data_IF_492473823676
#
_entry.id   IF_492473823676
#
_cell.length_a   1.000
_cell.length_b   1.000
_cell.length_c   1.000
_cell.angle_alpha   90.00
_cell.angle_beta   90.00
_cell.angle_gamma   90.00
#
_symmetry.space_group_name_H-M   'P 1'
#
loop_
_entity.id
_entity.type
_entity.pdbx_description
1 polymer ?
#
# COMPACT_ATOMS: atom_id res chain seq x y z
N UNK A 1 23.95 -34.43 -6.52
CA UNK A 1 22.14 -33.85 -7.08
C UNK A 1 21.56 -34.65 -7.56
N UNK A 2 20.32 -35.11 -7.24
CA UNK A 2 19.53 -36.44 -8.06
C UNK A 2 18.80 -35.42 -8.81
N UNK A 3 18.92 -35.95 -10.43
CA UNK A 3 18.45 -35.26 -11.35
C UNK A 3 16.14 -35.22 -11.30
N UNK A 4 16.33 -36.83 -10.32
CA UNK A 4 14.68 -37.08 -9.67
C UNK A 4 13.51 -35.89 -9.09
N UNK A 5 14.62 -34.86 -8.34
CA UNK A 5 13.97 -34.12 -7.55
C UNK A 5 13.65 -32.90 -8.37
N UNK A 6 14.05 -32.86 -9.83
CA UNK A 6 13.42 -31.51 -10.70
C UNK A 6 11.96 -31.90 -11.20
N UNK A 7 12.15 -32.85 -11.23
CA UNK A 7 10.66 -33.31 -11.69
C UNK A 7 9.72 -33.49 -10.48
N UNK A 8 9.91 -33.34 -9.61
CA UNK A 8 8.89 -33.09 -8.57
C UNK A 8 8.39 -32.26 -8.30
N UNK A 9 9.06 -30.96 -8.78
CA UNK A 9 9.16 -29.41 -8.89
C UNK A 9 8.14 -28.39 -9.86
N UNK A 10 7.91 -29.33 -11.10
CA UNK A 10 6.75 -28.92 -12.23
C UNK A 10 5.49 -29.11 -11.57
N UNK A 11 5.19 -30.49 -9.83
CA UNK A 11 3.91 -30.75 -9.77
C UNK A 11 3.70 -29.89 -9.01
N UNK A 12 4.78 -29.27 -8.29
CA UNK A 12 4.07 -27.79 -7.15
C UNK A 12 3.61 -26.61 -7.83
N UNK A 13 3.56 -26.49 -9.15
CA UNK A 13 2.81 -25.60 -10.01
C UNK A 13 1.32 -25.78 -10.04
N UNK A 14 0.62 -25.01 -9.45
CA UNK A 14 -0.66 -24.97 -9.82
C UNK A 14 -0.96 -24.51 -11.31
N UNK A 15 -1.46 -25.58 -12.12
CA UNK A 15 -1.57 -25.49 -13.73
C UNK A 15 -3.10 -24.62 -13.54
N UNK A 16 -2.84 -23.23 -13.84
CA UNK A 16 -4.28 -22.68 -14.31
C UNK A 16 -4.76 -23.21 -15.71
N UNK A 17 -6.05 -24.20 -15.69
CA UNK A 17 -6.58 -24.10 -17.01
C UNK A 17 -6.24 -23.16 -18.25
N UNK A 18 -5.41 -23.46 -19.13
CA UNK A 18 -4.98 -22.58 -20.56
C UNK A 18 -6.25 -22.29 -20.90
N UNK A 19 -6.79 -21.18 -21.10
CA UNK A 19 -7.59 -20.29 -21.72
C UNK A 19 -9.19 -19.53 -21.17
N UNK A 20 -9.15 -20.19 -19.63
CA UNK A 20 -10.81 -19.26 -19.11
C UNK A 20 -10.20 -18.23 -18.15
N UNK A 21 -10.81 -17.44 -18.54
CA UNK A 21 -10.96 -16.30 -17.43
C UNK A 21 -11.85 -16.83 -16.55
N UNK A 22 -11.23 -16.29 -14.95
CA UNK A 22 -12.71 -16.32 -13.60
C UNK A 22 -13.51 -15.40 -13.81
N UNK A 23 -14.06 -14.65 -14.59
CA UNK A 23 -15.07 -13.87 -14.79
C UNK A 23 -15.65 -13.48 -16.47
N UNK A 24 -16.32 -13.68 -16.40
CA UNK A 24 -17.13 -13.62 -17.73
C UNK A 24 -16.79 -11.84 -18.17
N UNK A 25 -16.82 -11.74 -19.69
CA UNK A 25 -17.24 -9.81 -20.33
C UNK A 25 -18.14 -9.42 -19.73
N UNK A 26 -19.18 -9.57 -19.37
CA UNK A 26 -20.27 -9.28 -18.66
C UNK A 26 -19.95 -8.66 -17.60
N UNK A 27 -19.00 -9.65 -16.64
CA UNK A 27 -18.75 -9.19 -15.34
C UNK A 27 -17.83 -8.43 -15.55
N UNK A 28 -16.80 -8.33 -16.18
CA UNK A 28 -15.26 -7.00 -16.32
C UNK A 28 -15.67 -6.00 -16.61
N UNK A 29 -17.04 -5.93 -17.69
CA UNK A 29 -17.49 -5.01 -18.12
C UNK A 29 -18.47 -4.25 -17.00
N UNK A 30 -18.57 -4.71 -16.05
CA UNK A 30 -19.60 -4.22 -14.77
C UNK A 30 -18.64 -3.94 -13.17
N UNK A 31 -17.66 -4.37 -13.51
CA UNK A 31 -16.46 -4.08 -12.83
C UNK A 31 -15.83 -2.87 -13.03
N UNK A 32 -15.55 -2.34 -14.69
CA UNK A 32 -14.99 -1.18 -14.94
C UNK A 32 -16.06 -0.45 -15.07
N UNK A 33 -17.22 -0.23 -15.24
CA UNK A 33 -18.69 0.32 -15.01
C UNK A 33 -18.57 0.62 -13.42
N UNK A 34 -18.24 -0.09 -12.64
CA UNK A 34 -18.25 0.29 -11.32
C UNK A 34 -17.60 1.27 -10.72
N UNK A 35 -16.24 0.58 -10.98
CA UNK A 35 -14.70 1.67 -10.89
C UNK A 35 -14.69 3.05 -11.57
N UNK A 36 -15.43 3.29 -12.52
CA UNK A 36 -15.84 4.48 -12.95
C UNK A 36 -16.58 5.31 -13.02
N UNK A 37 -17.46 4.76 -11.81
CA UNK A 37 -18.70 5.73 -11.41
C UNK A 37 -18.34 6.75 -10.48
N UNK A 38 -18.72 7.59 -10.94
CA UNK A 38 -18.07 8.89 -9.80
C UNK A 38 -18.89 9.52 -8.71
N UNK A 39 -20.19 9.21 -8.67
CA UNK A 39 -20.79 8.99 -7.56
C UNK A 39 -20.49 8.46 -6.24
N UNK A 40 -19.85 7.02 -6.25
CA UNK A 40 -19.37 6.63 -5.44
C UNK A 40 -17.70 6.43 -4.88
N UNK A 41 -17.24 5.74 -3.72
CA UNK A 41 -16.64 5.86 -3.56
C UNK A 41 -16.29 4.40 -3.18
N UNK A 42 -14.98 3.55 -3.61
CA UNK A 42 -14.43 2.43 -3.20
C UNK A 42 -13.36 2.34 -2.59
N UNK A 43 -14.02 1.73 -0.75
CA UNK A 43 -12.38 2.10 -0.46
C UNK A 43 -12.73 0.58 0.21
N UNK A 44 -11.38 0.04 1.21
CA UNK A 44 -11.42 -0.97 2.20
C UNK A 44 -11.65 -0.24 3.19
N UNK A 45 -12.24 -1.44 3.63
CA UNK A 45 -12.93 -1.18 5.30
C UNK A 45 -11.61 -0.82 6.60
N UNK A 46 -11.59 -0.41 7.37
CA UNK A 46 -10.76 0.17 8.33
C UNK A 46 -10.59 -1.36 9.22
N UNK A 47 -11.40 -2.20 9.28
CA UNK A 47 -10.88 -3.55 9.63
C UNK A 47 -11.81 -4.83 8.75
N UNK A 48 -11.38 -6.09 9.09
CA UNK A 48 -12.52 -7.09 8.59
C UNK A 48 -11.89 -7.58 6.74
N UNK A 49 -10.98 -6.86 6.13
CA UNK A 49 -10.99 -7.00 4.83
C UNK A 49 -11.66 -6.74 3.83
N UNK A 50 -12.73 -6.30 4.51
CA UNK A 50 -13.96 -5.61 3.49
C UNK A 50 -13.84 -4.59 2.24
N UNK A 51 -14.72 -4.95 1.79
CA UNK A 51 -14.57 -3.27 0.51
C UNK A 51 -15.99 -3.20 1.02
N UNK A 52 -16.04 -1.44 0.88
CA UNK A 52 -17.34 -0.30 1.09
C UNK A 52 -17.46 0.18 -0.11
N UNK A 53 -18.62 0.38 -0.32
CA UNK A 53 -18.90 0.70 -1.39
C UNK A 53 -19.99 2.18 -0.85
N UNK A 54 -19.46 3.48 -0.76
CA UNK A 54 -20.14 4.76 -0.24
C UNK A 54 -20.61 5.85 -1.09
N UNK A 55 -22.04 6.00 -0.90
CA UNK A 55 -21.65 7.82 -1.67
C UNK A 55 -20.89 8.42 -1.77
N UNK A 56 -20.24 9.54 -2.41
CA UNK A 56 -18.96 10.21 -2.73
C UNK A 56 -19.60 11.06 -2.12
N UNK A 57 -20.70 11.83 -2.06
CA UNK A 57 -21.21 13.41 -0.84
C UNK A 57 -20.79 13.12 0.68
N UNK A 58 -21.70 11.95 0.90
CA UNK A 58 -21.41 11.36 2.11
C UNK A 58 -19.88 11.06 2.96
N UNK A 59 -19.34 10.38 2.12
CA UNK A 59 -17.24 10.18 2.16
C UNK A 59 -16.93 11.56 2.17
N UNK A 60 -17.36 12.35 1.97
CA UNK A 60 -16.85 14.39 1.72
C UNK A 60 -17.17 14.33 2.91
N UNK A 61 -18.30 14.64 3.28
CA UNK A 61 -18.96 15.09 4.54
C UNK A 61 -18.23 14.69 5.77
N UNK A 62 -18.31 13.23 5.66
CA UNK A 62 -17.75 13.15 6.93
C UNK A 62 -15.70 13.11 6.99
N UNK A 63 -15.20 13.13 5.91
CA UNK A 63 -13.94 13.73 5.62
C UNK A 63 -13.94 15.56 5.83
N UNK A 64 -15.10 16.31 5.40
CA UNK A 64 -14.76 17.67 5.74
C UNK A 64 -14.91 18.09 7.52
N UNK A 65 -16.21 16.98 7.87
CA UNK A 65 -16.61 17.18 9.15
C UNK A 65 -15.37 16.66 10.22
N UNK A 66 -14.19 15.71 9.93
CA UNK A 66 -13.16 15.56 10.60
C UNK A 66 -11.98 16.85 10.77
N UNK A 67 -11.60 17.32 9.06
CA UNK A 67 -10.62 18.27 8.54
C UNK A 67 -11.20 19.77 9.06
N UNK A 68 -12.04 20.03 9.62
CA UNK A 68 -13.13 21.14 10.46
C UNK A 68 -12.71 21.06 11.59
N UNK A 69 -12.46 19.93 12.72
CA UNK A 69 -12.55 19.75 13.77
C UNK A 69 -11.15 20.94 14.17
N UNK A 70 -11.80 22.11 15.00
CA UNK A 70 -10.58 23.14 15.56
C UNK A 70 -9.63 22.45 16.74
N UNK A 71 -10.14 21.50 17.35
CA UNK A 71 -9.37 20.90 18.52
C UNK A 71 -8.02 20.24 17.61
N UNK A 72 -8.20 19.75 16.80
CA UNK A 72 -6.98 18.73 15.90
C UNK A 72 -6.57 19.31 14.66
N UNK A 73 -7.01 19.81 13.96
CA UNK A 73 -6.66 20.67 12.61
C UNK A 73 -6.80 22.23 12.42
N UNK A 74 -5.89 22.55 11.94
CA UNK A 74 -5.95 24.32 11.51
C UNK A 74 -6.00 24.34 10.33
N UNK A 75 -6.57 25.22 9.51
CA UNK A 75 -6.21 25.48 8.22
C UNK A 75 -4.97 26.18 7.99
N UNK A 76 -3.84 25.69 6.86
CA UNK A 76 -2.87 26.63 6.38
C UNK A 76 -3.61 27.52 5.05
N UNK A 77 -2.16 28.49 4.80
CA UNK A 77 -2.60 29.21 4.12
C UNK A 77 -2.24 29.11 3.18
N UNK A 78 -0.83 28.61 3.02
CA UNK A 78 0.31 28.12 2.08
C UNK A 78 0.63 26.66 2.22
N UNK A 79 0.66 25.95 0.97
CA UNK A 79 1.56 24.53 1.29
C UNK A 79 3.09 24.56 1.58
N UNK A 80 3.30 24.06 2.63
CA UNK A 80 4.74 23.99 3.56
C UNK A 80 5.49 23.32 2.53
N UNK A 81 5.16 21.93 2.27
CA UNK A 81 6.04 20.87 1.97
C UNK A 81 7.08 21.88 0.75
N UNK A 82 7.11 22.46 0.10
CA UNK A 82 7.90 23.15 -0.51
C UNK A 82 9.29 24.00 0.19
N UNK A 83 9.05 24.88 1.24
CA UNK A 83 9.87 25.03 1.87
C UNK A 83 10.89 23.58 2.90
N UNK A 84 9.39 23.17 3.26
CA UNK A 84 10.03 22.27 4.09
C UNK A 84 10.84 20.84 3.62
N UNK A 85 10.62 20.60 2.45
CA UNK A 85 12.06 19.90 1.70
C UNK A 85 12.91 20.74 1.31
N UNK A 86 13.04 21.85 1.24
CA UNK A 86 14.46 23.12 1.14
C UNK A 86 15.09 22.78 2.61
N UNK A 87 14.52 22.95 3.73
CA UNK A 87 15.38 22.78 4.92
C UNK A 87 15.89 21.17 5.33
N UNK A 88 15.22 20.75 4.99
CA UNK A 88 15.35 18.59 5.26
C UNK A 88 16.66 18.60 4.32
N UNK A 89 16.45 19.09 2.94
CA UNK A 89 17.84 18.89 2.07
C UNK A 89 18.98 19.70 2.91
N UNK A 90 18.90 20.96 3.40
CA UNK A 90 20.16 21.35 3.34
C UNK A 90 20.52 20.80 5.15
N UNK A 91 19.70 20.08 6.03
CA UNK A 91 20.25 19.01 7.11
C UNK A 91 20.59 18.02 6.65
N UNK A 92 20.37 17.27 5.47
CA UNK A 92 20.47 15.60 4.74
C UNK A 92 22.70 15.95 4.21
N UNK A 93 22.39 17.26 3.17
CA UNK A 93 23.99 18.04 2.95
C UNK A 93 24.69 17.93 4.80
N UNK A 94 24.32 18.46 5.44
CA UNK A 94 25.19 18.97 6.59
C UNK A 94 25.63 18.03 7.71
N UNK A 95 24.56 16.66 7.48
CA UNK A 95 24.65 15.41 8.35
C UNK A 95 25.67 14.41 6.95
N UNK A 96 25.55 14.47 5.37
CA UNK A 96 26.15 13.97 4.66
C UNK A 96 27.94 14.55 4.65
N UNK A 97 28.13 16.18 4.46
CA UNK A 97 29.11 16.58 4.83
C UNK A 97 30.40 16.15 6.47
N UNK A 98 29.40 16.07 7.45
CA UNK A 98 30.06 15.55 8.88
C UNK A 98 30.28 14.74 8.97
N UNK A 99 30.04 13.13 7.88
CA UNK A 99 30.06 11.94 7.64
C UNK A 99 29.26 11.15 8.73
N UNK A 100 28.18 12.02 9.34
CA UNK A 100 26.74 10.95 10.06
C UNK A 100 25.90 10.31 8.78
N UNK A 101 26.00 10.37 8.10
CA UNK A 101 25.40 9.53 6.73
C UNK A 101 26.12 9.37 5.80
N UNK A 102 26.11 7.51 5.73
CA UNK A 102 26.41 7.57 3.68
C UNK A 102 26.00 7.97 2.56
N UNK A 103 26.60 8.40 1.30
CA UNK A 103 25.75 8.72 0.48
C UNK A 103 24.78 7.77 -0.08
N UNK A 104 24.58 6.48 0.15
CA UNK A 104 23.47 5.91 0.06
C UNK A 104 22.04 6.19 0.73
N UNK A 105 22.26 6.81 2.09
CA UNK A 105 21.52 6.91 3.19
C UNK A 105 21.14 8.26 2.82
N UNK A 106 21.96 9.56 2.27
CA UNK A 106 22.01 10.78 1.80
C UNK A 106 20.83 11.19 0.78
N UNK A 107 21.23 9.97 -0.32
CA UNK A 107 20.22 9.79 -1.29
C UNK A 107 18.59 9.65 -1.26
N UNK A 108 18.37 8.28 -0.44
CA UNK A 108 17.38 7.79 -0.15
C UNK A 108 16.54 8.48 0.51
N UNK A 109 16.89 9.77 1.11
CA UNK A 109 16.23 10.86 2.61
C UNK A 109 15.73 11.83 1.55
N UNK A 110 17.01 12.39 0.25
CA UNK A 110 16.94 13.48 -0.25
C UNK A 110 15.04 13.96 -0.72
N UNK A 111 14.92 12.55 -1.47
CA UNK A 111 13.16 12.46 -2.10
C UNK A 111 13.67 12.92 -3.59
N UNK A 112 12.05 12.81 -3.83
CA UNK A 112 12.06 13.53 -5.33
C UNK A 112 12.20 14.82 -5.78
N UNK A 113 12.22 15.71 -6.96
CA UNK A 113 13.46 16.96 -6.81
C UNK A 113 11.71 17.91 -6.34
N UNK A 114 10.65 17.26 -7.33
CA UNK A 114 9.03 17.68 -7.05
C UNK A 114 8.07 17.75 -6.12
N UNK A 115 8.61 18.56 -4.44
CA UNK A 115 7.64 17.54 -3.34
C UNK A 115 6.00 17.22 -3.94
N UNK A 116 5.91 16.11 -3.05
CA UNK A 116 4.35 15.79 -3.78
C UNK A 116 3.44 16.29 -2.38
N UNK A 117 1.97 16.66 -2.16
CA UNK A 117 0.89 17.13 -1.28
C UNK A 117 0.74 15.15 -1.08
N UNK A 118 0.72 15.37 0.59
CA UNK A 118 0.35 14.23 1.07
C UNK A 118 -1.64 14.44 0.59
N UNK A 119 -1.74 12.83 0.43
CA UNK A 119 -2.97 13.11 -0.17
C UNK A 119 -4.09 12.40 1.37
N UNK A 120 -5.11 12.94 1.88
CA UNK A 120 -5.75 12.73 2.82
C UNK A 120 -7.05 11.68 2.36
N UNK A 121 -7.45 10.35 3.01
CA UNK A 121 -8.38 9.91 2.90
C UNK A 121 -8.96 8.69 3.93
N UNK A 122 -9.82 8.53 4.03
CA UNK A 122 -10.47 7.81 4.91
C UNK A 122 -10.85 6.24 5.00
N UNK A 123 -10.34 5.74 5.78
CA UNK A 123 -11.02 3.74 5.39
C UNK A 123 -12.31 3.52 6.65
N UNK A 124 -13.70 3.28 5.80
CA UNK A 124 -14.92 3.63 6.55
C UNK A 124 -14.92 2.42 7.94
N UNK A 125 -15.09 2.83 8.91
CA UNK A 125 -15.12 1.72 10.36
C UNK A 125 -16.73 1.06 10.30
N UNK A 126 -16.87 0.82 9.42
CA UNK A 126 -18.13 -0.51 9.87
C UNK A 126 -18.11 -1.36 10.41
N UNK A 127 -17.35 -1.51 11.55
CA UNK A 127 -17.18 -2.37 12.31
C UNK A 127 -17.41 -2.18 13.93
N UNK A 128 -17.83 -0.60 13.97
CA UNK A 128 -18.38 0.05 15.02
C UNK A 128 -19.86 0.13 15.09
N UNK A 129 -20.74 -0.07 15.96
CA UNK A 129 -21.99 -0.57 16.20
C UNK A 129 -22.52 1.22 15.38
N UNK A 130 -23.92 0.52 14.65
CA UNK A 130 -24.38 2.17 14.56
C UNK A 130 -25.02 3.18 15.08
N UNK A 131 -24.94 2.94 16.20
CA UNK A 131 -25.37 3.96 17.70
C UNK A 131 -23.97 4.76 17.09
N UNK A 132 -22.95 4.29 16.97
CA UNK A 132 -21.97 5.34 17.42
C UNK A 132 -21.69 6.48 16.01
N UNK A 133 -22.22 5.56 15.03
CA UNK A 133 -21.66 6.27 13.72
C UNK A 133 -22.36 7.71 13.67
N UNK A 134 -21.56 8.53 13.11
CA UNK A 134 -21.39 9.85 12.82
C UNK A 134 -22.53 10.11 11.70
N UNK A 135 -23.27 11.25 10.88
CA UNK A 135 -23.64 10.97 9.84
C UNK A 135 -22.88 11.67 9.08
N UNK A 136 -22.49 11.04 8.25
CA UNK A 136 -22.82 10.03 7.19
C UNK A 136 -21.40 9.33 7.50
N UNK A 137 -21.00 8.17 8.48
CA UNK A 137 -20.48 7.04 9.20
C UNK A 137 -19.34 7.32 9.15
N UNK A 138 -18.37 6.71 10.16
CA UNK A 138 -17.28 7.12 10.63
C UNK A 138 -16.16 6.62 9.69
N UNK A 139 -15.14 7.35 9.49
CA UNK A 139 -13.85 7.21 8.73
C UNK A 139 -12.45 7.64 9.81
N UNK A 140 -11.51 5.97 9.30
CA UNK A 140 -10.64 6.33 10.01
C UNK A 140 -9.62 7.61 8.87
N UNK A 141 -9.05 8.80 9.42
CA UNK A 141 -8.45 9.07 8.53
C UNK A 141 -6.68 8.82 8.63
N UNK A 142 -6.40 8.93 7.34
CA UNK A 142 -5.12 8.44 6.78
C UNK A 142 -4.30 9.45 5.87
N UNK A 143 -3.41 9.43 6.34
CA UNK A 143 -2.33 9.76 5.56
C UNK A 143 -1.17 8.79 4.98
N UNK A 144 -1.32 9.23 3.54
CA UNK A 144 -0.57 7.61 3.03
C UNK A 144 1.16 7.45 2.97
N UNK A 145 1.62 7.01 4.25
CA UNK A 145 3.09 7.17 4.17
C UNK A 145 3.94 6.49 3.49
N UNK A 146 4.82 6.87 2.67
CA UNK A 146 6.08 5.53 2.10
C UNK A 146 6.19 4.77 3.42
N UNK A 147 5.81 3.53 3.71
CA UNK A 147 6.14 2.37 4.21
C UNK A 147 8.32 2.36 4.31
N UNK A 148 8.72 3.06 5.42
CA UNK A 148 9.99 2.64 5.29
C UNK A 148 10.46 1.46 5.98
N UNK A 149 10.87 0.82 4.91
CA UNK A 149 11.34 -0.68 5.04
C UNK A 149 13.37 -0.96 4.78
N UNK A 150 13.75 -0.41 6.22
CA UNK A 150 15.06 -0.22 6.43
C UNK A 150 15.74 -1.79 6.71
N UNK A 151 14.36 -2.92 6.78
CA UNK A 151 14.50 -4.17 6.72
C UNK A 151 15.40 -4.57 5.67
N UNK A 152 16.40 -5.05 5.58
CA UNK A 152 17.24 -5.95 4.90
C UNK A 152 16.74 -7.10 4.79
N UNK A 153 15.49 -7.21 3.20
CA UNK A 153 14.84 -8.54 2.94
C UNK A 153 15.08 -9.34 1.87
N UNK A 154 15.51 -10.31 1.68
CA UNK A 154 15.48 -11.16 1.05
C UNK A 154 13.83 -11.96 0.64
N UNK A 155 13.41 -11.61 -0.88
CA UNK A 155 12.11 -11.98 -0.95
C UNK A 155 12.17 -13.12 -1.56
N UNK A 156 11.52 -14.11 -0.89
CA UNK A 156 11.33 -15.63 -1.77
C UNK A 156 9.89 -15.56 -2.26
N UNK A 157 9.60 -15.42 -3.32
CA UNK A 157 8.36 -15.58 -3.89
C UNK A 157 7.86 -16.39 -4.50
N UNK A 158 7.24 -17.59 -4.33
CA UNK A 158 6.46 -18.77 -5.00
C UNK A 158 5.35 -19.04 -5.23
N UNK A 159 4.79 -19.74 -6.20
CA UNK A 159 3.48 -19.78 -6.75
C UNK A 159 2.83 -21.01 -5.16
N UNK A 160 1.41 -20.39 -5.33
CA UNK A 160 0.47 -21.08 -4.13
C UNK A 160 0.75 -22.87 -4.33
N UNK A 161 0.59 -23.78 -2.76
CA UNK A 161 0.67 -24.65 -3.07
C UNK A 161 0.73 -25.17 -1.76
N UNK A 162 -0.23 -26.42 -1.44
CA UNK A 162 -0.34 -27.27 0.00
C UNK A 162 0.44 -27.19 0.63
N UNK A 163 1.85 -27.71 0.26
CA UNK A 163 2.66 -27.82 0.58
C UNK A 163 3.93 -26.69 0.93
N UNK A 164 3.33 -25.12 1.19
CA UNK A 164 4.01 -24.19 1.33
C UNK A 164 3.96 -23.91 2.95
N UNK A 165 2.83 -24.59 3.79
CA UNK A 165 3.29 -24.40 5.39
C UNK A 165 4.81 -25.13 5.69
N UNK A 166 4.86 -26.52 5.75
CA UNK A 166 5.87 -27.26 5.87
C UNK A 166 7.19 -26.54 4.99
N UNK A 167 7.15 -26.28 3.96
CA UNK A 167 7.84 -25.77 3.09
C UNK A 167 8.69 -24.16 3.75
N UNK A 168 7.41 -23.71 4.18
CA UNK A 168 8.32 -21.96 4.40
C UNK A 168 9.30 -22.49 6.03
N UNK A 169 8.37 -23.56 6.71
CA UNK A 169 9.03 -23.78 8.26
C UNK A 169 10.62 -24.29 7.97
N UNK A 170 9.96 -25.23 7.30
CA UNK A 170 12.36 -25.85 6.92
C UNK A 170 13.41 -24.92 6.30
N UNK A 171 13.11 -24.06 5.46
CA UNK A 171 13.27 -22.93 4.83
C UNK A 171 13.95 -21.43 5.82
N UNK A 172 12.73 -21.79 6.51
CA UNK A 172 13.13 -20.68 7.25
C UNK A 172 14.31 -21.14 8.35
N UNK A 173 13.88 -22.51 9.39
CA UNK A 173 15.00 -23.28 9.97
C UNK A 173 16.53 -23.09 9.60
N UNK A 174 16.39 -23.85 8.22
CA UNK A 174 18.07 -23.45 7.19
C UNK A 174 18.32 -22.72 7.02
N UNK A 175 17.90 -21.78 6.82
CA UNK A 175 18.40 -20.33 6.54
C UNK A 175 18.40 -19.88 7.75
N UNK A 176 18.24 -19.50 9.07
CA UNK A 176 18.53 -19.06 10.10
C UNK A 176 19.76 -20.09 10.76
N UNK A 177 19.94 -21.22 10.59
CA UNK A 177 21.14 -22.24 10.94
C UNK A 177 22.36 -21.90 10.09
N UNK A 178 22.19 -21.74 8.48
CA UNK A 178 22.90 -21.76 7.62
C UNK A 178 23.82 -20.11 7.96
N UNK A 179 23.16 -18.95 8.09
CA UNK A 179 23.39 -17.67 8.59
C UNK A 179 24.57 -17.37 9.28
N UNK A 180 24.86 -18.27 10.33
CA UNK A 180 26.25 -17.86 10.88
C UNK A 180 27.32 -18.22 9.71
N UNK A 181 27.41 -18.98 8.84
CA UNK A 181 28.62 -19.10 8.05
C UNK A 181 28.84 -18.26 6.77
N UNK A 182 27.71 -17.64 6.15
CA UNK A 182 27.41 -16.27 5.06
C UNK A 182 27.54 -15.21 5.75
N UNK A 183 28.69 -14.62 5.84
CA UNK A 183 28.89 -13.22 6.35
C UNK A 183 28.75 -12.25 5.57
N UNK A 184 28.09 -12.19 4.36
CA UNK A 184 27.17 -11.11 3.58
C UNK A 184 25.54 -10.84 3.93
N UNK A 185 25.12 -12.24 4.56
CA UNK A 185 24.00 -12.71 4.36
C UNK A 185 23.52 -12.65 5.71
N UNK A 186 23.97 -12.45 6.51
CA UNK A 186 23.91 -12.88 8.25
C UNK A 186 22.63 -11.27 9.02
N UNK A 187 22.64 -10.49 8.47
CA UNK A 187 21.98 -9.09 8.33
C UNK A 187 20.81 -9.26 7.60
N UNK A 188 20.76 -10.29 6.86
CA UNK A 188 18.96 -10.24 5.78
C UNK A 188 18.09 -11.26 6.59
N UNK A 189 16.72 -10.60 6.39
CA UNK A 189 15.44 -11.56 6.66
C UNK A 189 15.10 -12.29 6.00
N UNK A 190 14.63 -13.49 5.67
CA UNK A 190 13.97 -14.33 4.26
C UNK A 190 12.44 -13.30 4.86
N UNK A 191 11.78 -13.36 3.55
CA UNK A 191 10.49 -12.75 3.30
C UNK A 191 10.27 -13.73 1.91
N UNK A 192 9.17 -14.71 2.85
CA UNK A 192 8.77 -15.72 2.19
C UNK A 192 7.00 -15.46 1.74
N UNK A 193 6.89 -15.26 0.35
CA UNK A 193 5.45 -15.21 0.29
C UNK A 193 4.73 -15.66 -1.18
N UNK A 194 3.57 -15.94 -1.27
CA UNK A 194 2.95 -16.17 -2.81
C UNK A 194 2.23 -15.58 -3.66
N UNK A 195 2.21 -15.68 -4.62
CA UNK A 195 1.41 -15.05 -5.98
C UNK A 195 0.10 -15.48 -5.58
N UNK A 196 -0.55 -14.47 -5.22
CA UNK A 196 -1.97 -14.72 -5.04
C UNK A 196 -2.97 -14.44 -6.79
N UNK A 197 -4.06 -14.40 -7.26
CA UNK A 197 -4.76 -14.23 -8.03
C UNK A 197 -5.30 -12.63 -7.54
N UNK A 198 -5.67 -11.64 -8.26
CA UNK A 198 -5.91 -10.56 -8.16
C UNK A 198 -7.64 -10.92 -7.84
N UNK A 199 -8.19 -10.22 -6.78
CA UNK A 199 -9.52 -10.13 -6.17
C UNK A 199 -10.15 -8.75 -6.26
N UNK A 200 -11.36 -8.98 -5.95
CA UNK A 200 -12.20 -7.57 -6.15
C UNK A 200 -11.83 -6.37 -5.32
N UNK A 201 -10.63 -6.46 -4.17
CA UNK A 201 -10.41 -5.24 -3.64
C UNK A 201 -9.00 -4.72 -4.61
N UNK A 202 -8.32 -5.57 -4.78
CA UNK A 202 -7.26 -5.49 -6.13
C UNK A 202 -7.95 -4.57 -8.10
N UNK A 203 -8.74 -5.17 -7.95
CA UNK A 203 -9.30 -4.99 -9.42
C UNK A 203 -9.98 -3.42 -8.83
N UNK A 204 -11.24 -2.77 -7.79
CA UNK A 204 -12.28 -2.29 -7.59
C UNK A 204 -11.42 -0.82 -6.89
N UNK A 205 -10.44 -0.91 -5.83
CA UNK A 205 -10.39 -0.43 -4.56
C UNK A 205 -8.88 0.29 -5.41
N UNK A 206 -8.99 1.73 -5.62
CA UNK A 206 -8.06 2.94 -5.75
C UNK A 206 -8.00 3.53 -4.69
N UNK A 207 -6.62 3.74 -4.31
CA UNK A 207 -6.12 4.66 -3.59
C UNK A 207 -5.16 6.18 -4.07
N UNK A 208 -5.14 6.14 -5.28
CA UNK A 208 -5.04 7.28 -5.95
C UNK A 208 -6.82 7.81 -7.05
N UNK A 209 -6.89 9.12 -6.39
CA UNK A 209 -8.04 9.72 -6.97
C UNK A 209 -7.34 9.82 -8.33
N UNK A 210 -8.14 10.11 -9.10
CA UNK A 210 -8.53 10.57 -10.84
C UNK A 210 -7.44 11.86 -10.74
N UNK A 211 -7.10 11.86 -11.04
CA UNK A 211 -6.18 13.20 -11.59
C UNK A 211 -6.92 14.51 -11.06
N UNK A 212 -6.96 15.73 -10.54
CA UNK A 212 -7.90 16.53 -10.01
C UNK A 212 -8.12 17.53 -11.39
N UNK A 213 -8.93 17.43 -11.97
CA UNK A 213 -9.64 18.59 -12.94
C UNK A 213 -8.44 19.82 -12.86
N UNK A 214 -8.50 20.00 -13.68
CA UNK A 214 -7.61 21.23 -13.98
C UNK A 214 -8.57 22.74 -12.71
N UNK A 215 -8.32 22.78 -12.36
CA UNK A 215 -8.96 24.10 -11.47
C UNK A 215 -9.98 25.03 -12.71
N UNK A 216 -10.53 25.18 -12.69
CA UNK A 216 -11.42 26.40 -13.39
C UNK A 216 -11.49 27.59 -12.31
N UNK A 217 -10.37 28.37 -13.17
CA UNK A 217 -10.35 29.69 -12.23
C UNK A 217 -11.50 30.37 -12.43
N UNK A 218 -12.45 30.47 -11.19
CA UNK A 218 -13.22 31.58 -10.75
C UNK A 218 -12.90 32.21 -9.67
N UNK A 219 -12.96 33.89 -10.03
CA UNK A 219 -12.47 34.43 -9.21
C UNK A 219 -13.39 34.97 -7.96
N UNK A 220 -12.69 34.71 -6.53
CA UNK A 220 -13.44 35.64 -5.42
C UNK A 220 -12.18 35.69 -4.50
#
# INVERSE_FOLDING_TARGET
>A
TNLSDLRSFHDLRPRRPVGEANITVHQQQALNKLKSHHEIIIKPADKGGQIVIQDRTNYILEATRQLNDPVYYRPLTDPMYLETQTMVRLLIDQMRKKHLISAKQAHYLYGPDLPRARLFYLLPKIHKPPENWTVPFPGRPVLPEKKNTEQKLIPLITTFSRQLGPLKQAIKQHFNSAIPQTAPLASFKILMSYRRNKNLQDILVHTTPHSPLPHSSHPL
#
